data_IF_221396500841
#
_entry.id   IF_221396500841
#
_cell.length_a   1.000
_cell.length_b   1.000
_cell.length_c   1.000
_cell.angle_alpha   90.00
_cell.angle_beta   90.00
_cell.angle_gamma   90.00
#
_symmetry.space_group_name_H-M   'P 1'
#
loop_
_entity.id
_entity.type
_entity.pdbx_description
1 polymer ?
#
# COMPACT_ATOMS: atom_id res chain seq x y z
N UNK A 1 -3.22 3.46 -18.00
CA UNK A 1 -4.38 2.57 -16.98
C UNK A 1 -5.50 2.94 -17.65
N UNK A 2 -6.17 1.83 -17.60
CA UNK A 2 -7.74 1.71 -18.12
C UNK A 2 -8.74 1.95 -16.86
N UNK A 3 -10.02 2.13 -17.06
CA UNK A 3 -10.73 2.95 -16.56
C UNK A 3 -10.85 1.61 -15.10
N UNK A 4 -10.54 0.51 -15.32
CA UNK A 4 -10.29 -0.99 -13.58
C UNK A 4 -9.20 0.07 -12.40
N UNK A 5 -8.60 0.50 -13.27
CA UNK A 5 -7.15 0.82 -12.38
C UNK A 5 -7.84 2.26 -11.61
N UNK A 6 -8.31 2.94 -12.78
CA UNK A 6 -8.95 4.55 -12.17
C UNK A 6 -9.67 4.25 -10.65
N UNK A 7 -10.80 3.15 -11.14
CA UNK A 7 -11.90 3.13 -9.96
C UNK A 7 -11.09 2.21 -8.93
N UNK A 8 -10.38 1.46 -8.99
CA UNK A 8 -9.83 0.89 -7.75
C UNK A 8 -8.67 1.65 -6.95
N UNK A 9 -7.82 2.70 -7.72
CA UNK A 9 -7.42 3.68 -7.45
C UNK A 9 -7.61 4.70 -6.58
N UNK A 10 -9.38 5.23 -6.70
CA UNK A 10 -10.05 6.01 -6.21
C UNK A 10 -10.80 4.62 -5.16
N UNK A 11 -11.10 4.20 -4.83
CA UNK A 11 -11.63 3.57 -3.92
C UNK A 11 -10.69 2.95 -2.78
N UNK A 12 -8.89 3.51 -3.25
CA UNK A 12 -7.87 2.96 -1.99
C UNK A 12 -7.64 4.06 -1.65
N UNK A 13 -7.40 5.70 -2.45
CA UNK A 13 -7.79 7.14 -2.09
C UNK A 13 -8.57 7.40 -0.57
N UNK A 14 -10.03 6.89 -0.67
CA UNK A 14 -10.88 7.05 0.01
C UNK A 14 -10.58 6.11 0.88
N UNK A 15 -10.93 4.90 1.24
CA UNK A 15 -10.00 3.85 1.98
C UNK A 15 -8.98 3.98 3.11
N UNK A 16 -7.86 4.40 2.38
CA UNK A 16 -6.54 4.63 3.01
C UNK A 16 -6.61 6.19 3.67
N UNK A 17 -7.41 7.31 2.73
CA UNK A 17 -7.54 8.49 4.05
C UNK A 17 -8.55 8.31 5.14
N UNK A 18 -9.04 7.29 4.92
CA UNK A 18 -10.34 7.37 5.89
C UNK A 18 -9.27 6.42 7.12
N UNK A 19 -8.55 5.51 7.02
CA UNK A 19 -7.82 4.72 8.10
C UNK A 19 -7.14 5.76 8.65
N UNK A 20 -6.54 6.89 7.73
CA UNK A 20 -5.28 7.81 8.65
C UNK A 20 -6.11 8.76 9.71
N UNK A 21 -7.64 8.63 8.91
CA UNK A 21 -8.26 10.00 9.70
C UNK A 21 -8.78 9.33 10.97
N UNK A 22 -9.55 7.84 10.80
CA UNK A 22 -9.77 7.17 12.39
C UNK A 22 -8.57 6.88 13.28
N UNK A 23 -7.15 6.97 12.58
CA UNK A 23 -6.15 6.81 13.68
C UNK A 23 -5.79 8.07 13.94
N UNK A 24 -5.93 9.10 13.41
CA UNK A 24 -5.76 10.86 14.09
C UNK A 24 -6.84 11.03 15.31
N UNK A 25 -7.45 10.55 14.72
CA UNK A 25 -8.98 10.85 15.93
C UNK A 25 -8.83 9.48 16.97
N UNK A 26 -8.48 8.71 16.91
CA UNK A 26 -8.57 7.51 18.12
C UNK A 26 -7.37 8.02 19.22
N UNK A 27 -6.02 8.79 18.66
CA UNK A 27 -4.75 9.02 19.33
C UNK A 27 -5.07 10.60 19.77
N UNK A 28 -6.17 11.26 19.29
CA UNK A 28 -6.40 12.36 19.94
C UNK A 28 -7.45 12.19 20.98
N UNK A 29 -8.43 10.88 21.05
CA UNK A 29 -9.16 10.78 21.99
C UNK A 29 -8.34 10.35 23.46
N UNK A 30 -7.24 10.48 23.15
CA UNK A 30 -6.41 10.07 24.74
C UNK A 30 -6.15 8.72 24.78
N UNK A 31 -6.25 7.74 24.43
CA UNK A 31 -6.37 6.19 24.25
C UNK A 31 -4.91 6.08 24.01
N UNK A 32 -4.40 5.70 25.44
CA UNK A 32 -2.91 5.36 25.59
C UNK A 32 -2.25 4.42 24.11
N UNK A 33 -0.93 4.67 24.21
CA UNK A 33 -0.02 3.33 23.53
C UNK A 33 -0.51 2.30 24.58
N UNK A 34 -1.36 1.59 24.33
CA UNK A 34 -1.14 0.00 24.56
C UNK A 34 -0.03 -0.50 24.39
N UNK A 35 0.65 -0.25 25.33
CA UNK A 35 2.33 -1.16 25.37
C UNK A 35 2.28 -2.49 24.96
N UNK A 36 0.78 -3.32 25.67
CA UNK A 36 0.81 -4.54 25.14
C UNK A 36 -0.38 -4.30 24.26
N UNK A 37 -0.15 -5.77 23.14
CA UNK A 37 -1.23 -6.12 22.28
C UNK A 37 -2.15 -5.73 23.08
N UNK A 38 -3.47 -5.56 22.52
CA UNK A 38 -4.99 -6.10 23.23
C UNK A 38 -4.75 -7.46 22.65
N UNK A 39 -5.19 -8.18 23.74
CA UNK A 39 -5.54 -9.86 23.52
C UNK A 39 -6.47 -9.45 22.99
N UNK A 40 -7.33 -8.99 22.45
CA UNK A 40 -8.27 -8.87 20.93
C UNK A 40 -7.80 -9.17 19.95
N UNK A 41 -6.54 -9.09 19.19
CA UNK A 41 -5.67 -9.31 18.18
C UNK A 41 -4.74 -10.29 18.16
N UNK A 42 -4.71 -11.48 19.05
CA UNK A 42 -3.80 -12.11 19.22
C UNK A 42 -3.52 -13.23 17.62
N UNK A 43 -5.03 -13.41 16.98
CA UNK A 43 -4.56 -13.66 15.23
C UNK A 43 -5.09 -12.31 14.46
N UNK A 44 -4.23 -11.93 13.96
CA UNK A 44 -4.31 -10.38 13.09
C UNK A 44 -5.16 -10.94 11.80
N UNK A 45 -4.97 -12.26 11.74
CA UNK A 45 -5.60 -12.51 9.94
C UNK A 45 -7.20 -12.85 9.86
N UNK A 46 -7.74 -13.43 11.34
CA UNK A 46 -9.15 -13.42 11.29
C UNK A 46 -9.88 -12.11 12.08
N UNK A 47 -9.10 -11.21 12.46
CA UNK A 47 -9.86 -9.62 11.99
C UNK A 47 -10.69 -9.41 10.89
N UNK A 48 -11.83 -9.06 11.24
CA UNK A 48 -12.82 -8.75 10.09
C UNK A 48 -13.11 -7.39 9.89
N UNK A 49 -12.72 -6.35 11.22
CA UNK A 49 -13.16 -5.28 10.79
C UNK A 49 -11.48 -4.51 10.91
N UNK A 50 -10.56 -3.93 10.57
CA UNK A 50 -9.79 -3.53 10.69
C UNK A 50 -9.44 -1.86 11.44
N UNK A 51 -11.03 -1.59 11.28
CA UNK A 51 -10.80 -0.11 11.77
C UNK A 51 -11.50 -0.72 13.47
N UNK A 52 -11.80 -1.39 13.71
CA UNK A 52 -12.38 -1.50 15.26
C UNK A 52 -12.44 -3.41 15.40
N UNK A 53 -10.84 -3.56 16.15
CA UNK A 53 -10.58 -4.94 16.92
C UNK A 53 -11.38 -5.02 18.26
N UNK A 54 -12.55 -4.21 18.50
CA UNK A 54 -12.87 -4.31 19.92
C UNK A 54 -12.68 -2.59 20.70
N UNK A 55 -13.55 -1.95 21.41
CA UNK A 55 -13.83 -0.98 22.16
C UNK A 55 -13.56 0.30 20.90
N UNK A 56 -13.66 0.32 19.73
CA UNK A 56 -13.44 1.47 19.10
C UNK A 56 -11.80 1.57 18.52
N UNK A 57 -10.71 0.47 19.01
CA UNK A 57 -9.57 0.69 18.50
C UNK A 57 -9.43 0.12 17.19
N UNK A 58 -8.58 1.04 16.20
CA UNK A 58 -8.23 0.09 15.21
C UNK A 58 -6.98 -0.86 14.89
N UNK A 59 -6.75 -1.71 14.43
CA UNK A 59 -5.73 -2.41 13.73
C UNK A 59 -4.56 -1.79 14.42
N UNK A 60 -4.42 -0.77 13.13
CA UNK A 60 -3.26 0.63 12.76
C UNK A 60 -3.22 1.29 13.74
N UNK A 61 -3.42 1.44 15.19
CA UNK A 61 -3.43 2.52 16.41
C UNK A 61 -2.06 3.01 16.34
N UNK A 62 -1.38 1.62 16.33
CA UNK A 62 0.29 1.87 17.03
C UNK A 62 1.08 1.96 14.94
N UNK A 63 0.38 2.14 14.54
CA UNK A 63 1.50 2.85 13.12
C UNK A 63 2.21 3.86 12.96
N UNK A 64 3.27 4.01 12.97
CA UNK A 64 4.43 5.26 12.44
C UNK A 64 3.98 5.29 11.13
N UNK A 65 4.66 6.61 10.68
CA UNK A 65 4.63 6.78 9.22
C UNK A 65 5.34 6.01 8.21
N UNK A 66 5.84 5.43 8.58
CA UNK A 66 6.81 4.44 7.86
C UNK A 66 5.76 2.67 7.54
N UNK A 67 4.98 2.22 8.61
CA UNK A 67 4.22 1.17 8.49
C UNK A 67 2.71 2.06 7.16
N UNK A 68 2.72 3.38 7.68
CA UNK A 68 2.00 3.95 6.11
C UNK A 68 2.31 3.51 5.09
N UNK A 69 3.65 4.42 4.85
CA UNK A 69 4.68 4.04 3.64
C UNK A 69 4.63 2.54 2.96
N UNK A 70 4.34 1.64 4.03
CA UNK A 70 4.26 0.50 3.51
C UNK A 70 3.51 -0.04 2.93
N UNK A 71 1.94 0.43 3.55
CA UNK A 71 0.34 0.16 3.07
C UNK A 71 0.60 0.24 1.68
N UNK A 72 0.89 1.84 1.58
CA UNK A 72 1.13 2.47 0.33
C UNK A 72 1.84 1.76 -0.91
N UNK A 73 2.76 1.00 -0.46
CA UNK A 73 3.76 0.41 -1.30
C UNK A 73 2.81 -0.96 -1.56
N UNK A 74 2.46 -1.86 -0.65
CA UNK A 74 1.85 -2.88 -1.17
C UNK A 74 0.62 -2.74 -2.03
N UNK A 75 -0.25 -1.65 -2.01
CA UNK A 75 -1.35 -1.40 -2.55
C UNK A 75 -0.97 -0.88 -3.49
N UNK A 76 -0.08 0.02 -4.21
CA UNK A 76 0.37 0.26 -5.24
C UNK A 76 1.17 -0.88 -6.63
N UNK A 77 2.20 -1.50 -5.49
CA UNK A 77 2.13 -2.98 -6.29
C UNK A 77 1.64 -3.75 -6.88
N UNK A 78 0.49 -4.13 -5.96
CA UNK A 78 -0.62 -4.96 -6.14
C UNK A 78 -1.43 -4.59 -6.95
N UNK A 79 -1.90 -3.28 -7.36
CA UNK A 79 -2.68 -3.13 -8.01
C UNK A 79 -2.20 -2.43 -9.28
N UNK A 80 -0.97 -2.33 -9.49
CA UNK A 80 -0.12 -2.54 -10.61
C UNK A 80 0.09 -3.68 -11.54
N UNK A 81 0.57 -4.77 -11.06
CA UNK A 81 0.49 -5.94 -11.52
C UNK A 81 -0.91 -6.57 -11.75
N UNK A 82 -2.04 -6.57 -10.63
CA UNK A 82 -3.48 -6.73 -11.39
C UNK A 82 -3.71 -5.63 -12.39
N UNK A 83 -3.53 -4.73 -12.64
CA UNK A 83 -4.22 -3.66 -13.80
C UNK A 83 -3.54 -3.63 -14.78
N UNK A 84 -2.02 -4.47 -14.55
CA UNK A 84 -1.45 -4.39 -15.77
C UNK A 84 -1.89 -6.04 -16.35
N UNK A 85 -2.09 -7.14 -16.01
CA UNK A 85 -2.19 -8.02 -16.54
C UNK A 85 -4.03 -7.88 -17.38
N UNK A 86 -4.51 -7.07 -16.80
CA UNK A 86 -5.94 -6.96 -17.45
C UNK A 86 -6.01 -5.93 -19.06
N UNK A 87 -5.05 -4.46 -18.28
CA UNK A 87 -5.00 -4.03 -19.44
C UNK A 87 -4.38 -4.42 -20.34
N UNK A 88 -3.31 -5.22 -20.28
CA UNK A 88 -2.38 -6.17 -21.71
C UNK A 88 -2.89 -6.91 -22.53
N UNK A 89 -3.87 -7.91 -21.43
CA UNK A 89 -5.09 -8.71 -22.09
C UNK A 89 -4.29 -9.41 -23.06
N UNK A 90 -3.25 -10.27 -22.35
CA UNK A 90 -2.15 -11.00 -23.08
C UNK A 90 -1.98 -12.10 -22.13
N UNK A 91 -1.94 -13.45 -22.61
CA UNK A 91 -2.00 -14.70 -21.51
C UNK A 91 -0.26 -14.77 -21.45
N UNK A 92 0.50 -14.49 -22.87
CA UNK A 92 2.00 -14.79 -22.73
C UNK A 92 2.63 -13.44 -21.78
N UNK A 93 2.11 -12.43 -21.40
CA UNK A 93 2.46 -11.30 -20.45
C UNK A 93 1.50 -11.85 -19.09
N UNK A 94 2.37 -12.47 -18.65
CA UNK A 94 1.99 -13.07 -17.11
C UNK A 94 2.23 -11.74 -15.92
N UNK A 95 3.19 -11.26 -16.40
CA UNK A 95 3.36 -10.07 -14.74
C UNK A 95 4.61 -8.90 -15.55
N UNK A 96 4.77 -8.18 -15.08
CA UNK A 96 5.43 -7.23 -15.29
C UNK A 96 6.71 -7.00 -15.34
N UNK A 97 8.07 -7.16 -16.36
CA UNK A 97 9.50 -7.80 -16.11
C UNK A 97 9.67 -6.85 -14.89
N UNK A 98 10.98 -7.39 -14.11
CA UNK A 98 11.99 -6.42 -12.73
C UNK A 98 12.42 -4.95 -13.36
N UNK A 99 13.05 -5.28 -15.05
CA UNK A 99 13.50 -3.98 -15.38
C UNK A 99 12.48 -2.84 -16.14
N UNK A 100 11.49 -3.19 -16.31
CA UNK A 100 10.42 -2.32 -16.78
C UNK A 100 9.84 -1.84 -16.01
N UNK A 101 9.86 -2.57 -14.34
CA UNK A 101 8.97 -1.93 -13.15
C UNK A 101 8.79 -0.42 -13.12
N UNK A 102 10.15 0.14 -12.92
CA UNK A 102 10.17 1.92 -12.44
C UNK A 102 9.23 2.68 -14.13
N UNK A 103 9.27 1.99 -15.29
CA UNK A 103 8.61 2.68 -16.63
C UNK A 103 7.40 2.35 -16.15
N UNK A 104 6.54 1.03 -15.99
CA UNK A 104 5.35 1.04 -15.66
C UNK A 104 4.49 1.78 -14.41
N UNK A 105 5.45 1.56 -13.39
CA UNK A 105 4.88 2.23 -12.02
C UNK A 105 4.44 3.89 -12.69
N UNK A 106 5.55 4.14 -13.44
CA UNK A 106 5.46 5.70 -13.82
C UNK A 106 4.18 6.45 -14.74
N UNK A 107 4.20 5.02 -15.57
CA UNK A 107 3.66 5.54 -16.51
C UNK A 107 1.44 4.82 -15.96
N UNK A 108 1.63 4.17 -14.91
CA UNK A 108 0.28 3.69 -14.13
C UNK A 108 0.14 4.98 -13.25
N UNK A 109 0.84 5.17 -12.26
CA UNK A 109 0.66 6.34 -11.22
C UNK A 109 0.94 7.77 -11.50
N UNK A 110 2.22 8.18 -12.68
CA UNK A 110 2.36 9.52 -12.67
C UNK A 110 3.31 9.88 -11.89
N UNK A 111 3.91 8.97 -11.00
CA UNK A 111 5.25 8.96 -9.83
C UNK A 111 6.29 8.13 -10.43
N UNK A 112 7.52 8.30 -9.62
CA UNK A 112 8.56 7.85 -9.73
C UNK A 112 8.58 6.52 -8.59
N UNK A 113 8.98 5.49 -8.80
CA UNK A 113 9.24 4.18 -7.58
C UNK A 113 11.04 4.47 -7.28
N UNK A 114 10.46 5.21 -5.82
CA UNK A 114 12.05 5.85 -5.44
C UNK A 114 12.67 4.66 -4.43
N UNK A 115 13.26 3.34 -4.82
CA UNK A 115 14.07 2.86 -3.27
C UNK A 115 14.92 3.57 -2.15
N UNK A 116 15.65 4.48 -2.69
CA UNK A 116 16.25 5.55 -1.84
C UNK A 116 15.28 6.11 -0.96
N UNK A 117 14.25 6.60 -1.05
CA UNK A 117 13.13 7.26 -0.32
C UNK A 117 12.97 6.13 0.97
N UNK A 118 13.28 4.45 1.15
CA UNK A 118 13.08 3.57 1.87
C UNK A 118 14.63 3.30 2.29
N UNK A 119 15.67 4.10 1.85
CA UNK A 119 16.89 3.94 2.32
C UNK A 119 17.25 2.32 1.58
N UNK A 120 16.98 2.01 0.32
CA UNK A 120 17.65 0.99 -0.43
C UNK A 120 17.90 1.31 -1.58
N UNK A 121 18.58 0.43 -2.40
CA UNK A 121 19.35 1.00 -3.77
C UNK A 121 18.78 0.10 -4.64
N UNK A 122 18.18 -0.96 -4.24
CA UNK A 122 17.66 -1.75 -5.74
C UNK A 122 15.85 -1.56 -5.57
N UNK A 123 15.28 -2.13 -6.83
CA UNK A 123 13.58 -2.25 -6.61
C UNK A 123 13.27 -3.69 -6.50
N UNK A 124 14.59 -4.56 -5.85
CA UNK A 124 14.35 -6.21 -5.61
C UNK A 124 14.28 -5.80 -3.75
N UNK A 125 15.29 -4.91 -3.50
CA UNK A 125 15.03 -4.86 -2.06
C UNK A 125 13.97 -3.99 -1.50
N UNK A 126 13.13 -2.77 -2.21
CA UNK A 126 12.07 -2.83 -1.66
C UNK A 126 10.69 -3.21 -1.73
N UNK A 127 11.26 -4.66 -3.09
CA UNK A 127 10.16 -5.33 -2.97
C UNK A 127 10.14 -6.39 -1.94
N UNK A 128 11.25 -6.76 -1.35
CA UNK A 128 11.35 -7.69 0.07
C UNK A 128 10.65 -6.85 0.72
N UNK A 129 10.62 -5.97 1.20
CA UNK A 129 9.99 -5.45 2.11
C UNK A 129 8.43 -5.62 2.33
N UNK A 130 7.77 -5.91 1.27
CA UNK A 130 6.23 -6.30 0.76
C UNK A 130 6.47 -7.68 0.29
N UNK A 131 7.28 -8.42 0.93
CA UNK A 131 7.51 -9.68 -0.28
C UNK A 131 5.83 -10.64 0.04
N UNK A 132 5.51 -10.66 0.97
CA UNK A 132 4.30 -10.98 1.88
C UNK A 132 2.80 -10.84 0.68
N UNK A 133 2.69 -9.69 -0.13
CA UNK A 133 1.91 -8.53 -1.02
C UNK A 133 2.49 -9.33 -2.66
N UNK A 134 3.40 -8.98 -2.51
CA UNK A 134 4.05 -9.13 -3.96
C UNK A 134 5.46 -9.70 -4.56
N UNK A 135 5.40 -10.97 -5.02
CA UNK A 135 7.35 -10.95 -5.51
C UNK A 135 8.14 -11.02 -7.10
N UNK A 136 9.42 -10.75 -7.23
CA UNK A 136 9.54 -10.87 -8.43
C UNK A 136 10.26 -12.37 -8.39
N UNK A 137 9.12 -13.60 -9.52
CA UNK A 137 9.38 -14.89 -9.60
C UNK A 137 10.45 -15.27 -9.93
N UNK A 138 11.48 -15.98 -9.71
CA UNK A 138 12.77 -16.18 -9.89
C UNK A 138 13.04 -17.05 -11.23
N UNK A 139 12.23 -17.24 -11.88
CA UNK A 139 12.77 -17.94 -13.03
C UNK A 139 11.77 -17.03 -14.15
N UNK A 140 11.22 -16.45 -13.93
CA UNK A 140 10.29 -15.42 -15.24
C UNK A 140 11.66 -14.19 -14.87
N UNK A 141 11.85 -13.79 -13.60
CA UNK A 141 12.03 -11.83 -13.10
C UNK A 141 10.72 -11.24 -14.05
N UNK A 142 9.50 -11.75 -13.53
CA UNK A 142 7.98 -10.78 -13.66
C UNK A 142 8.03 -10.47 -11.89
N UNK A 143 7.38 -9.27 -12.44
CA UNK A 143 6.78 -9.33 -10.55
C UNK A 143 5.26 -9.95 -10.67
N UNK A 144 5.14 -10.66 -9.55
CA UNK A 144 3.67 -11.56 -9.28
C UNK A 144 3.34 -11.17 -7.93
N UNK A 145 2.00 -11.19 -7.74
CA UNK A 145 0.90 -10.70 -6.83
C UNK A 145 0.03 -11.65 -7.16
N UNK A 146 -0.80 -12.45 -6.10
CA UNK A 146 -1.72 -13.04 -5.47
C UNK A 146 -3.16 -12.61 -7.01
N UNK A 147 -3.77 -13.43 -6.97
CA UNK A 147 -4.72 -13.09 -8.71
C UNK A 147 -5.81 -12.11 -8.31
N UNK A 148 -6.38 -12.74 -6.92
CA UNK A 148 -7.70 -11.62 -5.92
C UNK A 148 -6.93 -11.34 -4.89
N UNK A 149 -7.74 -10.24 -3.98
CA UNK A 149 -7.41 -9.71 -3.15
C UNK A 149 -8.78 -9.61 -1.85
N UNK A 150 -8.77 -10.41 -0.67
CA UNK A 150 -10.06 -10.29 -0.23
C UNK A 150 -10.22 -9.37 0.14
N UNK A 151 -9.73 -8.63 0.70
CA UNK A 151 -10.11 -7.48 1.07
C UNK A 151 -9.16 -5.93 0.93
N UNK A 152 -9.64 -4.56 0.59
CA UNK A 152 -7.82 -4.16 1.27
C UNK A 152 -7.54 -4.02 2.81
N UNK A 153 -8.22 -4.71 3.86
CA UNK A 153 -8.26 -4.34 4.96
C UNK A 153 -6.93 -5.56 5.18
N UNK A 154 -6.72 -6.54 4.12
CA UNK A 154 -5.12 -7.73 3.97
C UNK A 154 -3.99 -6.64 4.01
N UNK A 155 -3.67 -5.31 3.33
CA UNK A 155 -2.62 -4.42 3.43
C UNK A 155 -2.23 -3.82 4.82
N UNK A 156 -3.76 -4.09 5.66
CA UNK A 156 -3.51 -3.34 7.18
C UNK A 156 -2.97 -4.79 7.85
N UNK A 157 -3.30 -5.73 7.53
CA UNK A 157 -3.24 -7.38 7.92
C UNK A 157 -1.86 -7.91 8.20
N UNK A 158 -1.00 -7.29 6.87
CA UNK A 158 -0.16 -7.43 6.83
C UNK A 158 1.22 -6.92 6.94
N UNK A 159 0.76 -5.69 7.03
CA UNK A 159 1.75 -4.49 7.67
C UNK A 159 1.88 -4.68 9.14
N UNK A 160 0.79 -4.73 9.90
CA UNK A 160 0.58 -5.07 11.49
C UNK A 160 1.22 -6.36 11.95
N UNK A 161 1.25 -7.56 11.15
CA UNK A 161 2.30 -8.50 11.47
C UNK A 161 3.67 -8.02 11.26
N UNK A 162 4.15 -7.78 10.16
CA UNK A 162 5.08 -7.39 10.06
C UNK A 162 5.98 -6.62 10.87
N UNK A 163 5.38 -5.24 11.55
CA UNK A 163 5.35 -4.57 12.64
C UNK A 163 5.44 -5.33 13.78
N UNK A 164 4.71 -6.31 13.97
CA UNK A 164 4.72 -6.83 15.39
C UNK A 164 6.43 -7.78 15.59
N UNK A 165 6.47 -8.83 14.43
CA UNK A 165 7.32 -8.95 14.16
C UNK A 165 8.76 -8.35 14.44
N UNK A 166 8.66 -7.35 13.71
CA UNK A 166 9.79 -5.93 13.47
C UNK A 166 10.43 -6.26 14.68
N UNK A 167 9.53 -5.26 15.72
CA UNK A 167 9.45 -5.35 17.43
C UNK A 167 9.87 -6.09 17.95
N UNK A 168 9.31 -7.51 17.85
CA UNK A 168 9.48 -8.48 18.63
C UNK A 168 11.48 -9.17 18.16
N UNK A 169 11.88 -8.76 17.50
CA UNK A 169 13.05 -8.76 17.01
C UNK A 169 13.87 -8.02 17.73
N UNK A 170 13.53 -6.48 17.63
CA UNK A 170 14.39 -5.51 18.49
C UNK A 170 14.44 -5.53 19.99
N UNK A 171 12.96 -6.14 20.56
CA UNK A 171 12.75 -6.26 21.98
C UNK A 171 14.18 -7.66 22.28
N UNK A 172 14.38 -8.78 21.00
CA UNK A 172 15.12 -9.56 21.65
C UNK A 172 16.64 -9.73 21.11
N UNK A 173 16.81 -8.06 20.96
CA UNK A 173 18.34 -7.49 20.65
C UNK A 173 18.85 -7.53 19.42
N UNK A 174 18.08 -7.86 18.22
CA UNK A 174 18.16 -7.43 16.78
C UNK A 174 17.52 -6.32 16.14
N UNK A 175 19.22 -5.23 16.75
CA UNK A 175 18.89 -3.82 15.96
C UNK A 175 18.53 -3.80 14.44
N UNK A 176 19.10 -4.76 13.82
CA UNK A 176 18.84 -4.75 12.27
C UNK A 176 17.69 -4.73 11.51
N UNK A 177 16.42 -5.48 12.66
CA UNK A 177 15.20 -5.27 12.21
C UNK A 177 14.31 -3.57 12.26
N UNK A 178 15.32 -2.55 12.89
CA UNK A 178 14.79 -1.15 12.89
C UNK A 178 14.53 -0.69 11.21
N UNK A 179 13.00 -0.31 10.95
CA UNK A 179 13.41 0.25 9.54
C UNK A 179 14.40 1.91 9.57
N UNK A 180 14.66 2.13 8.82
CA UNK A 180 15.75 3.59 8.63
C UNK A 180 15.35 3.73 7.47
N UNK A 181 13.90 4.53 7.09
CA UNK A 181 13.48 5.32 5.81
C UNK A 181 13.85 6.46 6.07
N UNK A 182 14.66 7.43 4.88
CA UNK A 182 15.17 8.71 5.15
C UNK A 182 13.53 9.29 4.92
N UNK A 183 13.63 10.53 5.71
CA UNK A 183 12.18 11.40 6.18
C UNK A 183 11.27 11.41 5.31
N UNK A 184 9.67 10.05 5.44
CA UNK A 184 9.27 9.77 4.59
C UNK A 184 8.17 10.78 4.38
N UNK A 185 8.40 11.80 2.79
CA UNK A 185 7.71 12.48 2.31
C UNK A 185 6.04 12.09 2.46
N UNK A 186 5.54 13.03 2.52
CA UNK A 186 3.79 13.57 3.05
C UNK A 186 3.63 12.87 1.66
N UNK A 187 4.13 13.39 0.76
CA UNK A 187 3.76 12.76 -0.82
C UNK A 187 3.87 11.34 -0.80
N UNK A 188 4.41 10.63 -0.35
CA UNK A 188 4.43 9.33 0.07
C UNK A 188 3.42 8.36 0.64
N UNK A 189 3.04 9.04 1.71
CA UNK A 189 1.74 8.55 2.38
C UNK A 189 0.45 9.19 1.57
N UNK A 190 0.40 10.20 1.49
CA UNK A 190 -0.58 11.09 0.34
C UNK A 190 -1.53 10.36 -0.57
N UNK A 191 -3.12 9.92 -0.16
CA UNK A 191 -3.81 10.05 -1.67
C UNK A 191 -3.12 10.01 -2.99
N UNK A 192 -2.61 9.45 -3.84
CA UNK A 192 -2.21 10.45 -5.15
C UNK A 192 -3.83 11.70 -5.67
N UNK A 193 -3.55 12.53 -5.98
CA UNK A 193 -4.96 12.87 -6.18
C UNK A 193 -5.24 12.24 -7.99
N UNK A 194 -6.50 11.85 -7.67
CA UNK A 194 -7.08 11.62 -8.47
C UNK A 194 -7.31 12.56 -9.78
N UNK A 195 -6.79 12.35 -11.10
CA UNK A 195 -7.54 13.44 -12.47
C UNK A 195 -9.02 12.99 -12.27
N UNK A 196 -9.73 14.09 -12.11
CA UNK A 196 -10.79 14.07 -12.17
C UNK A 196 -11.00 14.21 -13.61
N UNK A 197 -12.23 13.77 -14.38
CA UNK A 197 -12.06 13.62 -16.23
C UNK A 197 -12.46 15.41 -16.24
N UNK A 198 -11.30 15.72 -17.19
CA UNK A 198 -11.65 17.12 -17.44
C UNK A 198 -13.02 16.70 -18.27
N UNK A 199 -13.83 17.78 -17.74
CA UNK A 199 -15.31 18.20 -18.72
C UNK A 199 -15.16 19.01 -19.72
N UNK A 200 -15.42 18.12 -20.58
CA UNK A 200 -15.36 18.73 -22.41
C UNK A 200 -16.56 20.16 -22.11
N UNK A 201 -16.36 21.20 -22.08
CA UNK A 201 -17.31 21.75 -22.12
C UNK A 201 -17.38 22.09 -23.35
N UNK A 202 -18.80 21.63 -23.69
CA UNK A 202 -19.23 21.27 -25.37
C UNK A 202 -20.01 22.93 -25.90
N UNK A 203 -18.81 23.66 -26.74
CA UNK A 203 -19.47 24.97 -26.97
C UNK A 203 -20.80 24.77 -28.08
N UNK A 204 -22.07 24.71 -27.34
CA UNK A 204 -22.42 24.76 -28.14
C UNK A 204 -22.99 26.04 -29.66
N UNK A 205 -23.37 25.67 -30.83
CA UNK A 205 -23.34 26.03 -31.95
C UNK A 205 -24.02 27.61 -31.98
N UNK A 206 -23.31 28.89 -32.23
CA UNK A 206 -24.05 30.15 -32.32
C UNK A 206 -23.75 29.95 -33.52
N UNK A 207 -25.52 30.05 -34.33
CA UNK A 207 -25.55 30.64 -35.99
C UNK A 207 -24.75 31.90 -36.37
N UNK A 208 -24.45 32.14 -37.73
CA UNK A 208 -24.51 33.37 -38.15
C UNK A 208 -25.87 33.60 -38.78
#
# INVERSE_FOLDING_TARGET
>A
PSQYFKDKMAAWQKQFGEWQTKQKAFKAAGAKKTGESSEAAKDISSVEDVSDIGGGEPLFANFAPEDWALIQLRHELYLLQDAFQKDANDPDRAGIPENHLSFYYNKYFKKQLNPKLFNLSTNLELIALVKDTVAIAADTQVLTAPAELDSLGTFVKQTEENRRERQRRIDAGDETARLKFVTVPAAVIAPVKSLAPVASKGKGKGKW
#
